data_IF_803578414492
#
_entry.id   IF_803578414492
#
_cell.length_a   1.000
_cell.length_b   1.000
_cell.length_c   1.000
_cell.angle_alpha   90.00
_cell.angle_beta   90.00
_cell.angle_gamma   90.00
#
_symmetry.space_group_name_H-M   'P 1'
#
loop_
_entity.id
_entity.type
_entity.pdbx_description
1 polymer ?
#
# COMPACT_ATOMS: atom_id res chain seq x y z
N UNK A 1 -33.70 -6.43 -20.52
CA UNK A 1 -33.73 -5.75 -19.85
C UNK A 1 -31.98 -5.58 -19.81
N UNK A 2 -31.32 -4.90 -21.35
CA UNK A 2 -29.93 -5.39 -20.88
C UNK A 2 -29.11 -4.08 -20.47
N UNK A 3 -28.32 -4.77 -19.47
CA UNK A 3 -26.93 -3.18 -18.91
C UNK A 3 -25.97 -4.59 -19.41
N UNK A 4 -25.29 -3.52 -20.05
CA UNK A 4 -23.49 -3.73 -20.18
C UNK A 4 -22.62 -3.89 -19.50
N UNK A 5 -22.27 -5.15 -19.46
CA UNK A 5 -21.28 -5.30 -17.83
C UNK A 5 -20.34 -3.94 -18.12
N UNK A 6 -20.45 -2.89 -17.02
CA UNK A 6 -19.56 -1.66 -16.44
C UNK A 6 -18.54 -2.52 -16.28
N UNK A 7 -17.05 -2.05 -16.46
CA UNK A 7 -16.16 -2.59 -15.74
C UNK A 7 -16.44 -2.06 -13.73
N UNK A 8 -16.35 -2.73 -13.13
CA UNK A 8 -16.55 -2.53 -11.88
C UNK A 8 -15.13 -2.32 -11.43
N UNK A 9 -14.75 -0.81 -11.23
CA UNK A 9 -13.77 -0.40 -10.82
C UNK A 9 -13.94 -0.31 -9.15
N UNK A 10 -13.14 -1.42 -8.62
CA UNK A 10 -13.00 -1.83 -6.95
C UNK A 10 -12.28 -0.35 -6.08
N UNK A 11 -12.65 0.53 -5.56
CA UNK A 11 -11.84 0.87 -5.01
C UNK A 11 -11.97 0.23 -3.34
N UNK A 12 -10.68 -0.12 -3.38
CA UNK A 12 -10.63 -0.70 -1.94
C UNK A 12 -10.14 0.15 -0.87
N UNK A 13 -10.31 0.25 0.36
CA UNK A 13 -9.43 0.95 1.31
C UNK A 13 -8.01 0.29 1.39
N UNK A 14 -6.87 1.06 0.95
CA UNK A 14 -5.38 0.35 0.63
C UNK A 14 -4.70 -0.03 2.07
N UNK A 15 -4.24 -0.90 1.80
CA UNK A 15 -2.58 -1.43 2.02
C UNK A 15 -1.94 -1.48 0.97
N UNK A 16 -1.48 -0.03 0.68
CA UNK A 16 0.09 -0.38 0.34
C UNK A 16 0.85 -0.15 -1.31
N UNK A 17 1.09 1.08 -1.64
CA UNK A 17 2.60 0.53 -2.40
C UNK A 17 2.38 1.53 -4.16
N UNK A 18 3.81 1.65 -4.72
CA UNK A 18 4.40 3.09 -4.61
C UNK A 18 4.02 3.56 -5.91
N UNK A 19 4.40 4.74 -6.13
CA UNK A 19 3.78 5.60 -7.92
C UNK A 19 5.07 4.55 -8.95
N UNK A 20 3.87 3.98 -9.53
CA UNK A 20 4.28 3.74 -10.90
C UNK A 20 5.02 4.01 -11.82
N UNK A 21 6.06 3.79 -11.67
CA UNK A 21 7.10 4.51 -13.06
C UNK A 21 7.05 3.58 -14.30
N UNK A 22 6.01 4.80 -15.10
CA UNK A 22 6.03 4.88 -16.68
C UNK A 22 6.98 5.46 -16.65
N UNK A 23 8.01 4.73 -17.52
CA UNK A 23 9.06 4.99 -18.74
C UNK A 23 8.13 4.87 -20.25
N UNK A 24 7.34 6.19 -19.78
CA UNK A 24 6.86 6.97 -21.27
C UNK A 24 8.07 7.05 -22.21
N UNK A 25 8.89 6.55 -23.06
CA UNK A 25 9.28 7.04 -24.20
C UNK A 25 9.24 8.14 -24.66
N UNK A 26 10.13 9.01 -24.90
CA UNK A 26 10.30 9.91 -26.05
C UNK A 26 9.30 11.15 -26.24
N UNK A 27 9.51 12.58 -25.78
CA UNK A 27 9.91 13.26 -26.46
C UNK A 27 10.18 14.71 -25.50
N UNK A 28 11.42 15.46 -25.73
CA UNK A 28 11.79 16.48 -24.92
C UNK A 28 10.80 17.42 -24.91
N UNK A 29 10.32 17.94 -23.93
CA UNK A 29 9.57 19.46 -24.18
C UNK A 29 10.65 20.33 -22.87
N UNK A 30 11.48 21.04 -23.41
CA UNK A 30 11.92 21.77 -22.44
C UNK A 30 11.25 23.42 -21.76
N UNK A 31 10.96 22.95 -20.50
CA UNK A 31 10.10 24.14 -20.15
C UNK A 31 10.90 25.37 -19.55
N UNK A 32 10.90 26.45 -20.59
CA UNK A 32 11.55 27.44 -19.72
C UNK A 32 9.99 28.22 -19.65
N UNK A 33 10.44 28.72 -18.33
CA UNK A 33 9.47 29.51 -17.62
C UNK A 33 9.99 30.88 -18.37
N UNK A 34 8.53 31.29 -18.79
CA UNK A 34 8.36 32.65 -19.48
C UNK A 34 6.82 32.97 -19.97
N UNK A 35 6.67 33.96 -18.73
CA UNK A 35 4.92 34.96 -18.62
C UNK A 35 4.25 34.07 -20.40
N UNK A 36 2.88 34.24 -20.18
CA UNK A 36 2.10 34.36 -20.77
C UNK A 36 0.35 33.57 -20.62
N UNK A 37 -0.35 34.65 -20.72
CA UNK A 37 -1.88 34.53 -20.65
C UNK A 37 -2.27 33.47 -21.63
N UNK A 38 -2.89 32.45 -21.49
CA UNK A 38 -4.64 32.05 -22.07
C UNK A 38 -5.23 31.40 -21.18
N UNK A 39 -6.63 32.05 -21.65
CA UNK A 39 -7.73 31.82 -20.74
C UNK A 39 -8.37 30.71 -21.28
N UNK A 40 -8.87 29.72 -21.04
CA UNK A 40 -9.92 29.04 -21.79
C UNK A 40 -11.15 29.35 -20.99
N UNK A 41 -12.09 29.67 -21.67
CA UNK A 41 -13.46 29.75 -21.28
C UNK A 41 -14.28 28.60 -21.45
N UNK A 42 -14.97 28.84 -20.42
CA UNK A 42 -16.40 28.32 -20.30
C UNK A 42 -17.13 28.99 -19.00
N UNK A 43 -18.26 29.15 -19.06
CA UNK A 43 -19.04 29.93 -18.48
C UNK A 43 -19.73 29.17 -17.27
N UNK A 44 -20.04 29.41 -16.65
CA UNK A 44 -20.42 29.66 -15.25
C UNK A 44 -21.98 28.63 -15.06
N UNK A 45 -22.83 27.38 -14.76
CA UNK A 45 -24.17 27.49 -13.89
C UNK A 45 -23.70 28.06 -12.47
N UNK A 46 -24.94 29.32 -12.13
CA UNK A 46 -25.01 29.96 -11.23
C UNK A 46 -25.69 29.45 -10.09
N UNK A 47 -24.89 28.55 -9.00
CA UNK A 47 -25.57 28.95 -7.40
C UNK A 47 -24.73 29.40 -6.84
N UNK A 48 -25.37 30.44 -6.37
CA UNK A 48 -25.24 31.44 -5.26
C UNK A 48 -24.92 30.51 -3.69
N UNK A 49 -23.96 30.40 -3.09
CA UNK A 49 -23.87 29.89 -1.80
C UNK A 49 -22.76 31.08 -1.07
N UNK A 50 -22.86 32.46 -0.54
CA UNK A 50 -22.19 32.84 -0.07
C UNK A 50 -21.51 32.11 1.38
N UNK A 51 -20.13 31.74 1.79
CA UNK A 51 -19.79 31.32 2.96
C UNK A 51 -18.37 31.74 2.92
N UNK A 52 -18.29 32.79 3.72
CA UNK A 52 -17.12 33.09 4.37
C UNK A 52 -16.44 31.94 4.77
N UNK A 53 -15.51 31.39 4.00
CA UNK A 53 -14.55 30.33 4.26
C UNK A 53 -13.49 30.82 5.62
N UNK A 54 -14.05 30.86 6.92
CA UNK A 54 -13.01 30.49 7.81
C UNK A 54 -11.70 29.81 7.76
N UNK A 55 -10.65 30.03 7.70
CA UNK A 55 -9.06 29.24 7.63
C UNK A 55 -9.76 28.56 9.32
N UNK A 56 -9.83 27.10 8.72
CA UNK A 56 -10.01 26.27 10.17
C UNK A 56 -8.61 25.46 9.62
N UNK A 57 -7.56 26.23 11.07
CA UNK A 57 -6.46 25.52 11.02
C UNK A 57 -6.97 24.27 12.00
N UNK A 58 -6.81 22.83 11.05
CA UNK A 58 -7.03 21.66 11.16
C UNK A 58 -5.26 21.02 11.16
N UNK A 59 -4.16 21.68 12.34
CA UNK A 59 -3.13 21.06 13.06
C UNK A 59 -3.72 19.81 13.80
N UNK A 60 -4.03 18.87 12.86
CA UNK A 60 -4.31 17.18 13.31
C UNK A 60 -3.27 16.96 14.19
N UNK A 61 -3.31 16.49 15.42
CA UNK A 61 -2.61 15.70 16.13
C UNK A 61 -2.29 14.11 15.99
N UNK A 62 -0.44 14.45 16.17
CA UNK A 62 -0.19 13.02 16.02
C UNK A 62 -0.78 11.62 16.22
N UNK A 63 -1.20 10.66 15.49
CA UNK A 63 -2.56 9.64 15.45
C UNK A 63 -1.42 8.71 16.71
N UNK A 64 -0.42 8.82 17.19
CA UNK A 64 0.22 8.17 18.45
C UNK A 64 1.40 8.78 18.77
N UNK A 65 1.50 8.76 19.90
CA UNK A 65 2.70 9.29 20.53
C UNK A 65 3.39 8.10 21.48
N UNK A 66 4.54 8.12 20.66
CA UNK A 66 5.56 7.29 21.83
C UNK A 66 6.53 7.57 22.17
N UNK A 67 7.71 7.24 22.84
CA UNK A 67 9.11 7.43 23.86
C UNK A 67 9.51 6.53 23.49
N UNK A 68 10.66 6.88 23.15
CA UNK A 68 12.46 5.45 23.25
C UNK A 68 13.53 6.63 23.73
N UNK A 69 14.13 5.87 24.82
CA UNK A 69 15.19 6.98 25.59
C UNK A 69 14.94 8.20 25.49
N UNK A 70 13.78 8.58 26.15
CA UNK A 70 13.44 10.34 26.41
C UNK A 70 13.14 11.15 24.88
N UNK A 71 13.10 10.54 23.93
CA UNK A 71 13.12 10.56 22.66
C UNK A 71 11.50 10.91 22.32
N UNK A 72 10.82 11.72 22.01
CA UNK A 72 9.40 11.54 21.31
C UNK A 72 9.44 11.17 20.34
N UNK A 73 8.25 10.15 19.89
CA UNK A 73 8.01 9.81 18.66
C UNK A 73 6.77 9.47 18.59
N UNK A 74 6.55 10.94 16.70
CA UNK A 74 5.09 10.96 16.80
C UNK A 74 4.30 10.69 15.25
N UNK A 75 3.92 9.77 15.29
CA UNK A 75 3.35 8.88 14.26
C UNK A 75 1.81 8.89 13.16
N UNK A 76 2.21 10.14 12.41
CA UNK A 76 0.59 9.86 11.38
C UNK A 76 0.95 8.97 10.54
N UNK A 77 -0.80 8.36 10.58
CA UNK A 77 -0.96 7.59 9.85
C UNK A 77 -1.54 8.47 8.09
N UNK A 78 -0.73 7.82 6.86
CA UNK A 78 -0.99 8.03 5.91
C UNK A 78 -2.10 7.42 4.88
N UNK A 79 -3.21 8.07 4.34
CA UNK A 79 -3.98 7.65 3.39
C UNK A 79 -3.40 7.86 2.17
N UNK A 80 -3.40 6.58 1.35
CA UNK A 80 -2.86 7.11 -0.07
C UNK A 80 -3.73 7.74 -1.05
N UNK A 81 -2.77 8.71 -1.90
CA UNK A 81 -3.44 9.06 -2.96
C UNK A 81 -4.99 10.17 -2.12
N UNK A 82 -4.36 10.73 -0.97
CA UNK A 82 -5.16 11.59 -0.16
C UNK A 82 -4.38 12.61 0.18
N UNK A 83 -4.81 14.11 -0.22
CA UNK A 83 -4.52 15.14 0.70
C UNK A 83 -3.87 15.40 1.85
N UNK A 84 -2.87 14.90 2.79
CA UNK A 84 -2.93 15.39 4.15
C UNK A 84 -2.01 16.23 4.37
N UNK A 85 -2.36 17.51 4.38
CA UNK A 85 -1.49 18.51 3.85
C UNK A 85 -1.32 19.03 5.59
N UNK A 86 -1.54 18.88 6.56
CA UNK A 86 -1.65 18.70 7.57
C UNK A 86 -0.31 17.89 8.24
N UNK A 87 0.03 16.89 7.96
CA UNK A 87 1.19 16.11 8.39
C UNK A 87 2.77 16.97 8.00
N UNK A 88 2.85 17.68 7.06
CA UNK A 88 3.88 18.47 6.05
C UNK A 88 3.46 19.73 6.84
N UNK A 89 2.29 20.31 7.36
CA UNK A 89 2.63 21.44 7.90
C UNK A 89 3.16 21.39 9.37
N UNK A 90 2.76 19.90 9.98
CA UNK A 90 3.12 19.85 11.11
C UNK A 90 4.70 19.52 11.54
N UNK A 91 5.60 19.12 10.46
CA UNK A 91 6.77 18.79 10.13
C UNK A 91 7.90 20.16 10.19
N UNK A 92 7.32 21.06 9.05
CA UNK A 92 7.23 22.23 8.78
C UNK A 92 7.75 23.25 10.22
N UNK A 93 6.20 22.76 11.11
CA UNK A 93 6.44 23.53 12.92
C UNK A 93 6.99 23.20 13.59
N UNK A 94 7.25 21.81 13.46
CA UNK A 94 8.26 21.22 14.80
C UNK A 94 9.16 20.68 14.74
N UNK A 95 9.92 20.86 13.34
CA UNK A 95 11.35 20.86 12.59
C UNK A 95 11.91 19.93 13.23
N UNK A 96 11.46 18.69 12.93
CA UNK A 96 12.36 16.92 13.89
C UNK A 96 13.67 16.56 13.21
N UNK A 97 14.03 16.34 14.23
CA UNK A 97 15.42 15.63 13.29
C UNK A 97 15.56 14.71 12.68
N UNK A 98 14.65 13.85 12.79
CA UNK A 98 14.76 12.74 11.64
C UNK A 98 13.02 12.65 11.18
N UNK A 99 12.78 11.92 9.88
CA UNK A 99 11.51 11.85 9.76
C UNK A 99 11.51 10.72 9.00
N UNK A 100 10.72 9.55 9.60
CA UNK A 100 11.00 7.92 8.80
C UNK A 100 9.23 7.89 8.39
N UNK A 101 9.67 7.09 7.05
CA UNK A 101 8.50 7.23 5.88
C UNK A 101 8.81 5.47 5.40
N UNK A 102 7.20 5.19 5.37
CA UNK A 102 6.85 3.80 5.09
C UNK A 102 7.51 4.15 3.73
N UNK A 103 7.18 5.08 2.84
CA UNK A 103 6.92 4.72 1.45
C UNK A 103 8.56 5.37 0.61
N UNK A 104 9.13 4.33 0.03
CA UNK A 104 10.37 5.02 -0.27
C UNK A 104 10.49 5.78 -1.85
N UNK A 105 10.86 6.88 -2.02
CA UNK A 105 11.15 7.60 -3.09
C UNK A 105 11.89 7.14 -4.52
N UNK A 106 12.31 5.77 -4.16
CA UNK A 106 13.44 5.21 -5.46
C UNK A 106 14.08 4.07 -4.50
N UNK A 107 13.95 3.21 -6.06
CA UNK A 107 14.59 2.05 -5.36
C UNK A 107 16.43 1.67 -4.44
N UNK A 108 17.20 2.71 -4.52
CA UNK A 108 17.94 2.84 -4.20
C UNK A 108 17.74 2.98 -2.36
N UNK A 109 16.80 4.74 -2.16
CA UNK A 109 15.85 5.15 -1.22
C UNK A 109 15.74 3.32 -0.30
N UNK A 110 14.44 2.43 -1.02
CA UNK A 110 13.94 1.56 -0.39
C UNK A 110 14.80 0.32 -0.09
N UNK A 111 16.42 0.12 -1.03
CA UNK A 111 16.66 -1.06 -0.88
C UNK A 111 17.46 -1.60 0.23
N UNK A 112 17.07 -0.76 1.96
CA UNK A 112 17.29 -1.68 3.00
C UNK A 112 16.34 -0.61 3.65
N UNK A 113 15.88 -1.32 5.37
CA UNK A 113 15.38 -0.20 6.24
C UNK A 113 16.68 0.43 6.94
N UNK A 114 16.20 1.59 7.33
CA UNK A 114 17.36 2.45 7.70
C UNK A 114 18.50 3.36 6.78
N UNK A 115 17.85 2.80 5.44
CA UNK A 115 18.44 4.26 4.50
C UNK A 115 18.21 5.41 4.58
N UNK A 116 18.74 6.33 4.71
CA UNK A 116 18.92 7.99 4.41
C UNK A 116 18.89 8.38 3.31
N UNK A 117 17.77 9.23 3.09
CA UNK A 117 17.83 10.11 1.93
C UNK A 117 18.12 11.59 2.53
N UNK A 118 18.88 12.25 2.07
CA UNK A 118 19.22 13.95 2.15
C UNK A 118 19.60 14.58 0.78
N UNK A 119 19.31 15.98 0.82
CA UNK A 119 19.85 16.49 -0.48
C UNK A 119 20.72 16.31 -1.15
N UNK A 120 22.02 16.27 -0.38
CA UNK A 120 23.25 16.29 -0.32
C UNK A 120 23.62 15.16 -1.42
N UNK A 121 22.92 14.05 -1.54
CA UNK A 121 23.12 13.03 -1.72
C UNK A 121 22.63 12.92 -2.94
N UNK A 122 21.85 13.80 -3.97
CA UNK A 122 21.85 13.70 -5.00
C UNK A 122 22.51 13.86 -6.13
N UNK A 123 22.91 12.27 -6.83
CA UNK A 123 23.47 12.43 -8.09
C UNK A 123 23.35 13.02 -9.24
N UNK A 124 23.49 13.10 -9.90
CA UNK A 124 23.15 13.59 -11.45
C UNK A 124 22.66 12.40 -11.89
N UNK A 125 22.53 11.26 -11.45
CA UNK A 125 21.67 10.45 -12.46
C UNK A 125 20.20 9.83 -11.60
N UNK A 126 20.43 10.84 -10.51
CA UNK A 126 18.86 10.83 -9.65
C UNK A 126 17.34 10.91 -9.98
N UNK A 127 16.95 9.76 -9.64
CA UNK A 127 15.41 10.19 -10.10
C UNK A 127 14.65 11.43 -10.28
N UNK A 128 13.60 11.69 -10.79
CA UNK A 128 13.19 13.08 -11.43
C UNK A 128 12.48 13.54 -9.53
N UNK A 129 11.59 12.95 -9.14
CA UNK A 129 11.08 13.10 -7.93
C UNK A 129 12.00 13.42 -7.12
N UNK A 130 13.33 12.85 -6.64
CA UNK A 130 14.08 13.22 -5.74
C UNK A 130 14.65 14.68 -6.06
N UNK A 131 15.16 14.95 -7.39
CA UNK A 131 15.29 16.55 -7.92
C UNK A 131 14.32 17.40 -7.27
N UNK A 132 13.16 17.20 -7.62
CA UNK A 132 11.74 17.72 -7.90
C UNK A 132 11.89 18.05 -6.11
N UNK A 133 11.60 17.35 -5.47
CA UNK A 133 11.22 17.53 -4.13
C UNK A 133 12.56 18.33 -2.95
N UNK A 134 14.03 17.79 -3.35
CA UNK A 134 15.17 18.40 -3.22
C UNK A 134 15.65 20.17 -3.58
N UNK A 135 14.65 20.29 -4.60
CA UNK A 135 14.79 21.65 -5.56
C UNK A 135 13.80 22.31 -4.72
N UNK A 136 12.79 21.69 -4.74
CA UNK A 136 11.07 22.78 -3.75
C UNK A 136 11.63 22.52 -2.30
N UNK A 137 11.98 21.65 -1.67
CA UNK A 137 12.44 21.97 -0.16
C UNK A 137 13.77 23.00 -0.12
N UNK A 138 14.81 22.69 -1.36
CA UNK A 138 15.40 23.78 -0.86
C UNK A 138 14.92 25.57 -0.85
N UNK A 139 14.14 25.66 -1.89
CA UNK A 139 13.19 27.17 -1.66
C UNK A 139 12.58 27.26 -0.55
N UNK A 140 11.66 26.48 -0.35
CA UNK A 140 11.02 26.46 1.46
C UNK A 140 11.93 26.64 2.60
N UNK A 141 13.07 26.26 2.75
CA UNK A 141 14.20 26.13 3.65
C UNK A 141 14.59 27.69 3.84
N UNK A 142 14.80 28.22 2.70
CA UNK A 142 15.05 29.62 2.58
C UNK A 142 13.44 30.80 3.49
N UNK A 143 12.62 30.20 3.70
CA UNK A 143 11.99 31.19 4.49
C UNK A 143 11.81 30.71 5.78
N UNK A 144 11.44 32.16 6.75
CA UNK A 144 10.95 31.72 8.12
C UNK A 144 9.65 31.11 8.55
N UNK A 145 8.98 30.96 7.82
CA UNK A 145 7.86 30.52 8.01
C UNK A 145 6.98 29.81 6.33
N UNK A 146 7.69 28.50 6.50
CA UNK A 146 7.33 28.03 4.73
C UNK A 146 5.76 27.63 4.86
N UNK A 147 5.19 27.81 6.63
CA UNK A 147 4.01 27.14 6.20
C UNK A 147 2.68 28.08 5.31
N UNK A 148 3.47 29.57 5.96
CA UNK A 148 2.19 30.67 4.97
C UNK A 148 2.98 31.01 3.44
N UNK A 149 3.57 30.36 2.51
CA UNK A 149 4.08 30.93 1.56
C UNK A 149 3.47 29.92 0.43
N UNK A 150 3.46 30.57 -0.25
CA UNK A 150 2.28 30.61 -1.61
C UNK A 150 2.73 29.12 -2.25
N UNK A 151 4.32 29.24 -2.22
CA UNK A 151 4.67 27.68 -2.64
C UNK A 151 4.51 26.77 -1.99
N UNK A 152 4.34 26.94 -0.49
CA UNK A 152 3.95 25.16 0.07
C UNK A 152 2.16 25.41 -0.47
N UNK A 153 1.62 26.36 -0.31
CA UNK A 153 -0.18 26.13 -0.50
C UNK A 153 -0.48 25.47 -1.84
N UNK A 154 0.50 26.25 -2.88
CA UNK A 154 0.48 25.25 -4.15
C UNK A 154 0.91 23.81 -3.77
N UNK A 155 2.13 23.40 -3.59
CA UNK A 155 2.29 21.92 -3.15
C UNK A 155 1.20 20.86 -2.62
N UNK A 156 0.71 21.77 -1.47
CA UNK A 156 -0.84 21.13 -1.04
C UNK A 156 -1.34 20.37 -1.98
N UNK A 157 -1.81 21.24 -2.97
CA UNK A 157 -3.14 21.24 -4.20
C UNK A 157 -1.85 20.12 -5.24
N UNK A 158 -0.92 19.95 -5.03
CA UNK A 158 -0.54 19.41 -6.46
C UNK A 158 -0.06 17.84 -5.82
N UNK A 159 0.53 17.61 -4.74
CA UNK A 159 1.16 16.40 -3.70
C UNK A 159 0.14 16.05 -2.66
N UNK A 160 0.44 14.72 -2.99
CA UNK A 160 0.07 13.76 -1.40
C UNK A 160 0.29 13.94 -0.63
N UNK A 161 -0.19 13.33 0.51
CA UNK A 161 0.43 13.27 2.14
C UNK A 161 1.83 12.74 2.03
N UNK A 162 2.39 11.57 1.61
CA UNK A 162 3.31 10.84 1.59
C UNK A 162 4.32 11.40 0.70
N UNK A 163 3.71 12.76 -0.46
CA UNK A 163 4.79 13.13 -1.20
C UNK A 163 5.36 14.26 0.04
N UNK A 164 4.35 14.92 -0.04
CA UNK A 164 4.22 16.76 1.25
C UNK A 164 5.26 16.19 2.76
N UNK A 165 5.06 15.12 3.30
CA UNK A 165 6.18 14.72 4.17
C UNK A 165 7.70 14.54 3.30
N UNK A 166 7.89 14.25 2.51
CA UNK A 166 9.34 13.87 2.04
C UNK A 166 9.61 15.69 2.04
N UNK A 167 9.24 16.63 1.12
CA UNK A 167 9.43 17.99 1.12
C UNK A 167 9.52 19.17 2.19
N UNK A 168 8.90 18.29 3.61
CA UNK A 168 8.63 19.20 4.42
C UNK A 168 10.03 18.80 5.30
N UNK A 169 10.27 17.36 5.43
CA UNK A 169 11.39 16.87 6.10
C UNK A 169 12.78 17.39 5.46
N UNK A 170 12.51 17.25 4.36
CA UNK A 170 13.75 18.06 3.59
C UNK A 170 14.20 19.40 4.12
N UNK A 171 12.79 20.28 3.74
CA UNK A 171 12.51 21.51 3.80
C UNK A 171 13.37 22.14 5.56
N UNK A 172 13.33 21.04 5.85
CA UNK A 172 13.90 21.61 8.02
C UNK A 172 15.10 20.81 8.04
N UNK A 173 15.46 19.99 7.07
CA UNK A 173 16.73 19.13 7.02
C UNK A 173 16.83 18.21 7.76
N UNK A 174 16.03 17.53 7.98
CA UNK A 174 15.41 16.01 8.78
C UNK A 174 16.15 15.22 7.84
N UNK A 175 16.84 13.91 8.75
CA UNK A 175 16.70 12.97 7.76
C UNK A 175 15.63 12.31 7.69
N UNK A 176 15.17 11.88 6.42
CA UNK A 176 14.29 11.27 5.75
C UNK A 176 15.13 10.02 5.57
N UNK A 177 14.16 8.98 6.94
CA UNK A 177 14.91 7.50 6.57
C UNK A 177 13.54 6.48 6.20
N UNK A 178 13.93 5.77 5.36
CA UNK A 178 12.99 4.39 4.51
C UNK A 178 12.90 3.60 6.03
N UNK A 179 11.65 3.42 6.50
CA UNK A 179 11.55 3.08 7.97
C UNK A 179 10.89 1.37 7.74
N UNK A 180 10.52 0.81 6.53
CA UNK A 180 9.78 -0.14 5.86
C UNK A 180 10.82 -1.44 5.29
N UNK A 181 10.69 -2.60 5.66
CA UNK A 181 11.11 -3.54 4.69
C UNK A 181 11.14 -3.70 3.42
N UNK A 182 12.47 -4.05 2.81
CA UNK A 182 12.11 -4.41 1.51
C UNK A 182 11.66 -5.04 1.10
N UNK A 183 10.87 -4.69 -0.22
CA UNK A 183 9.32 -5.60 -0.99
C UNK A 183 10.18 -6.65 -1.26
N UNK A 184 11.00 -6.64 -1.98
CA UNK A 184 11.34 -7.90 -2.55
C UNK A 184 11.76 -9.36 -1.18
N UNK A 185 12.11 -8.72 0.33
CA UNK A 185 11.69 -10.12 1.25
C UNK A 185 10.33 -10.19 1.30
N UNK A 186 9.25 -8.88 1.35
CA UNK A 186 8.30 -9.80 1.37
C UNK A 186 7.46 -10.87 0.03
N UNK A 187 7.67 -10.20 -0.81
CA UNK A 187 7.26 -10.87 -1.95
C UNK A 187 7.73 -12.52 -1.82
N UNK A 188 9.37 -12.75 -1.83
CA UNK A 188 9.47 -13.92 -1.41
C UNK A 188 9.02 -14.64 -0.53
N UNK A 189 8.46 -14.04 0.72
CA UNK A 189 7.94 -14.46 1.69
C UNK A 189 6.51 -14.97 1.51
N UNK A 190 6.06 -14.01 0.69
CA UNK A 190 4.56 -14.47 0.71
C UNK A 190 4.59 -15.61 -0.46
N UNK A 191 6.00 -16.07 -1.80
CA UNK A 191 5.66 -17.05 -2.64
C UNK A 191 6.06 -18.15 -1.47
N UNK A 192 6.63 -18.59 -0.44
CA UNK A 192 7.32 -19.37 0.35
C UNK A 192 6.74 -20.00 1.70
N UNK A 193 6.12 -19.20 2.54
CA UNK A 193 5.60 -19.28 3.52
C UNK A 193 4.38 -19.63 3.36
N UNK A 194 3.39 -19.07 2.95
CA UNK A 194 1.57 -19.38 3.11
C UNK A 194 1.77 -20.66 2.28
N UNK A 195 0.76 -21.46 2.72
CA UNK A 195 0.34 -22.71 2.13
C UNK A 195 -0.98 -21.75 0.86
N UNK A 196 -1.05 -22.98 -0.16
CA UNK A 196 -2.05 -22.84 -0.50
C UNK A 196 -3.35 -22.34 -0.15
N UNK A 197 -3.75 -23.36 0.80
CA UNK A 197 -4.73 -23.15 1.42
C UNK A 197 -5.02 -21.29 2.20
N UNK A 198 -3.88 -20.75 2.53
CA UNK A 198 -3.61 -19.75 3.09
C UNK A 198 -3.42 -18.27 2.13
N UNK A 199 -3.22 -18.90 1.23
CA UNK A 199 -3.15 -17.90 0.23
C UNK A 199 -4.65 -18.10 -0.25
N UNK A 200 -5.80 -19.14 -0.47
CA UNK A 200 -7.07 -19.32 -1.05
C UNK A 200 -7.75 -18.78 0.16
N UNK A 201 -7.33 -18.53 1.61
CA UNK A 201 -8.12 -18.08 2.58
C UNK A 201 -8.01 -16.46 2.46
N UNK A 202 -6.86 -16.00 2.36
CA UNK A 202 -6.53 -14.52 2.28
C UNK A 202 -6.78 -13.91 0.89
N UNK A 203 -7.20 -14.59 -0.04
CA UNK A 203 -7.95 -14.26 -1.46
C UNK A 203 -9.14 -14.38 -1.20
N UNK A 204 -10.24 -14.74 -0.19
CA UNK A 204 -11.81 -15.41 0.06
C UNK A 204 -11.87 -14.16 1.01
N UNK A 205 -11.32 -14.00 2.42
CA UNK A 205 -11.19 -12.61 2.86
C UNK A 205 -11.65 -11.18 2.57
N UNK A 206 -9.75 -11.21 1.41
CA UNK A 206 -10.40 -10.04 1.08
C UNK A 206 -11.33 -9.72 0.19
N UNK A 207 -11.81 -10.62 -0.47
CA UNK A 207 -13.17 -10.41 -1.08
C UNK A 207 -14.47 -9.99 -0.81
N UNK A 208 -14.62 -10.76 0.93
CA UNK A 208 -15.52 -10.35 1.67
C UNK A 208 -15.41 -8.66 2.05
N UNK A 209 -14.05 -8.81 2.52
CA UNK A 209 -13.62 -7.05 3.03
C UNK A 209 -14.55 -6.26 1.41
N UNK A 210 -13.83 -6.40 0.30
CA UNK A 210 -14.19 -5.61 -0.89
C UNK A 210 -15.48 -5.22 -0.98
N UNK A 211 -16.29 -6.59 -0.49
CA UNK A 211 -17.67 -6.48 -0.54
C UNK A 211 -18.32 -5.18 0.32
N UNK A 212 -18.03 -5.61 1.45
CA UNK A 212 -18.40 -4.65 2.81
C UNK A 212 -18.04 -3.28 3.12
N UNK A 213 -16.73 -3.09 2.20
CA UNK A 213 -16.84 -1.68 2.30
C UNK A 213 -17.27 -0.83 0.74
N UNK A 214 -17.86 -1.92 -0.34
CA UNK A 214 -18.86 -1.25 -1.50
C UNK A 214 -20.16 -1.30 -0.82
N UNK A 215 -20.36 -2.26 0.25
CA UNK A 215 -21.73 -1.68 0.89
C UNK A 215 -21.97 -0.23 1.68
N UNK A 216 -21.29 -0.86 2.91
CA UNK A 216 -20.96 -0.17 3.94
C UNK A 216 -20.12 1.44 3.58
N UNK A 217 -20.07 1.98 2.47
CA UNK A 217 -18.83 3.26 1.97
C UNK A 217 -17.79 3.05 2.66
N UNK A 218 -17.33 2.35 3.57
CA UNK A 218 -16.25 2.57 4.74
C UNK A 218 -15.41 1.52 4.84
N UNK A 219 -13.70 2.00 5.32
CA UNK A 219 -12.80 1.10 5.22
C UNK A 219 -13.21 -0.48 5.78
N UNK A 220 -13.11 -1.56 5.39
CA UNK A 220 -13.20 -3.08 5.82
C UNK A 220 -11.49 -3.16 5.99
N UNK A 221 -11.59 -3.28 7.36
CA UNK A 221 -10.36 -3.74 8.31
C UNK A 221 -10.47 -5.18 8.93
N UNK A 222 -9.36 -6.04 8.54
CA UNK A 222 -9.37 -7.64 9.05
C UNK A 222 -8.77 -7.31 10.58
N UNK A 223 -9.78 -7.57 11.34
CA UNK A 223 -9.08 -7.31 13.28
C UNK A 223 -8.25 -8.23 13.13
N UNK A 224 -6.48 -7.74 14.09
CA UNK A 224 -5.75 -8.52 13.83
C UNK A 224 -5.67 -10.14 14.74
N UNK A 225 -7.13 -10.30 14.85
CA UNK A 225 -7.18 -11.76 15.67
C UNK A 225 -7.78 -12.86 14.12
N UNK A 226 -7.82 -11.83 13.29
CA UNK A 226 -8.66 -13.04 12.45
C UNK A 226 -7.53 -12.95 11.20
N UNK A 227 -6.25 -12.37 11.46
CA UNK A 227 -5.11 -11.80 10.69
C UNK A 227 -4.89 -13.26 10.35
N UNK A 228 -4.34 -14.14 9.20
CA UNK A 228 -3.99 -15.42 8.58
C UNK A 228 -2.24 -15.24 8.51
N UNK A 229 -2.11 -16.31 7.63
CA UNK A 229 -0.47 -15.92 7.74
C UNK A 229 0.03 -15.12 6.39
N UNK A 230 -0.76 -14.66 5.71
CA UNK A 230 -0.47 -13.47 4.69
C UNK A 230 -0.83 -12.16 5.03
N UNK A 231 -1.77 -11.56 6.18
CA UNK A 231 -2.03 -10.49 6.95
C UNK A 231 -0.15 -10.29 7.44
N UNK A 232 -0.25 -11.57 8.10
CA UNK A 232 0.53 -11.68 9.15
C UNK A 232 2.06 -10.98 8.42
N UNK A 233 2.25 -11.41 7.05
CA UNK A 233 3.46 -11.48 6.44
C UNK A 233 3.43 -9.73 6.13
N UNK A 234 2.36 -9.18 5.15
CA UNK A 234 2.07 -8.03 4.71
C UNK A 234 1.57 -6.39 6.02
N UNK A 235 1.16 -7.18 7.13
CA UNK A 235 1.40 -6.31 7.83
C UNK A 235 1.83 -6.38 9.50
N UNK A 236 1.75 -7.65 9.47
CA UNK A 236 2.38 -7.09 11.61
C UNK A 236 4.29 -7.54 11.49
N UNK A 237 4.59 -8.32 9.74
CA UNK A 237 6.17 -8.31 10.43
C UNK A 237 6.58 -7.25 10.05
N UNK A 238 6.10 -6.47 8.77
CA UNK A 238 6.44 -4.81 8.64
C UNK A 238 6.03 -3.43 9.57
N UNK A 239 4.91 -3.67 10.58
CA UNK A 239 5.11 -3.15 11.48
C UNK A 239 6.53 -3.03 12.43
N UNK A 240 6.73 -4.61 12.86
CA UNK A 240 7.37 -4.49 13.93
C UNK A 240 8.86 -4.21 13.02
N UNK A 241 9.13 -4.15 11.93
CA UNK A 241 10.75 -3.11 11.40
C UNK A 241 10.17 -2.00 10.94
N UNK A 242 9.05 -1.22 10.89
CA UNK A 242 8.79 0.00 11.08
C UNK A 242 9.40 0.39 12.93
N UNK A 243 8.70 -0.18 13.48
CA UNK A 243 8.92 0.04 15.07
C UNK A 243 10.22 -0.03 14.96
N UNK A 244 11.00 -0.83 14.77
CA UNK A 244 12.66 -0.48 15.02
C UNK A 244 13.27 0.02 13.94
N UNK A 245 12.88 0.66 13.29
CA UNK A 245 13.55 2.00 12.21
C UNK A 245 12.90 3.34 12.95
N UNK A 246 11.66 2.91 13.78
CA UNK A 246 11.60 4.72 14.70
C UNK A 246 12.61 4.46 15.79
N UNK A 247 12.44 3.17 16.48
CA UNK A 247 13.62 3.10 18.04
C UNK A 247 14.76 3.25 17.35
N UNK A 248 15.48 3.12 16.06
CA UNK A 248 16.90 3.15 15.66
C UNK A 248 16.58 4.78 15.66
N UNK A 249 15.92 5.33 14.87
CA UNK A 249 15.89 6.33 14.67
C UNK A 249 16.09 7.62 16.16
N UNK A 250 15.27 6.91 17.02
CA UNK A 250 15.37 7.77 18.37
C UNK A 250 16.15 7.19 19.18
N UNK A 251 17.00 6.35 18.98
CA UNK A 251 18.45 5.61 19.19
C UNK A 251 19.46 6.97 19.05
N UNK A 252 19.20 7.11 17.13
CA UNK A 252 20.48 7.37 16.47
C UNK A 252 20.75 9.23 16.65
N UNK A 253 19.32 9.93 17.83
CA UNK A 253 19.68 11.49 17.87
C UNK A 253 20.85 11.82 18.80
N UNK A 254 21.47 12.71 17.66
CA UNK A 254 22.62 13.22 18.55
C UNK A 254 21.81 14.46 18.79
N UNK A 255 22.84 15.57 19.51
CA UNK A 255 22.81 16.82 19.49
C UNK A 255 22.80 17.52 18.62
N UNK A 256 21.51 18.69 18.04
CA UNK A 256 21.85 18.88 16.73
C UNK A 256 22.54 20.41 17.11
N UNK A 257 23.63 20.29 15.90
CA UNK A 257 23.93 21.49 15.33
C UNK A 257 22.98 23.06 15.40
N UNK A 258 22.28 22.91 14.86
CA UNK A 258 20.88 23.55 14.79
C UNK A 258 20.22 23.86 16.46
N UNK A 259 20.22 24.88 16.61
CA UNK A 259 19.33 25.02 17.77
C UNK A 259 17.77 25.64 17.61
N UNK A 260 17.46 25.19 16.50
CA UNK A 260 15.53 25.55 16.15
C UNK A 260 15.39 23.98 15.68
N UNK A 261 16.00 23.13 15.50
CA UNK A 261 15.91 21.35 15.11
C UNK A 261 15.56 20.96 17.01
N UNK A 262 14.51 20.39 16.64
CA UNK A 262 14.00 19.30 18.27
C UNK A 262 14.24 17.61 17.79
N UNK A 263 14.78 17.50 19.26
CA UNK A 263 15.21 15.57 19.20
C UNK A 263 13.92 15.10 19.22
N UNK A 264 13.08 14.99 18.18
CA UNK A 264 12.15 14.66 17.56
C UNK A 264 11.90 13.44 16.48
N UNK A 265 11.24 12.94 16.82
CA UNK A 265 11.06 11.35 15.35
C UNK A 265 10.06 11.54 14.79
N UNK A 266 9.30 12.06 13.85
CA UNK A 266 7.88 11.84 12.88
C UNK A 266 7.87 10.81 11.98
N UNK A 267 7.51 9.92 12.47
CA UNK A 267 6.60 8.74 11.58
C UNK A 267 5.52 8.99 10.79
N UNK A 268 5.97 8.72 9.42
CA UNK A 268 4.75 8.53 8.33
C UNK A 268 4.90 7.72 7.56
N UNK A 269 3.77 6.95 8.24
CA UNK A 269 3.42 5.21 8.17
C UNK A 269 1.79 5.80 7.41
N UNK A 270 1.12 4.32 6.95
CA UNK A 270 -0.10 4.48 6.68
C UNK A 270 -0.88 3.72 7.64
N UNK A 271 -1.96 4.39 7.23
CA UNK A 271 -3.62 4.01 8.58
C UNK A 271 -3.51 2.50 8.94
N UNK A 272 -3.09 1.83 7.70
CA UNK A 272 -3.60 0.12 8.46
C UNK A 272 -2.74 -0.22 9.73
N UNK A 273 -1.26 0.61 9.49
CA UNK A 273 0.06 0.05 10.20
C UNK A 273 -0.28 1.03 11.67
N UNK A 274 -1.27 1.63 11.39
CA UNK A 274 -1.23 2.15 13.62
C UNK A 274 -1.54 1.10 14.37
N UNK A 275 -2.64 0.57 14.05
CA UNK A 275 -3.21 -0.23 15.42
C UNK A 275 -1.97 -1.10 15.89
N UNK A 276 -1.02 -2.13 14.29
CA UNK A 276 -0.04 -3.02 15.25
C UNK A 276 1.03 -2.16 15.85
N UNK A 277 1.36 -1.44 15.04
CA UNK A 277 2.64 -0.79 15.84
C UNK A 277 2.17 0.18 17.15
N UNK A 278 1.55 0.74 17.59
CA UNK A 278 0.85 0.40 18.98
C UNK A 278 1.15 -0.61 19.60
N UNK A 279 0.09 -1.82 18.80
CA UNK A 279 0.21 -2.81 19.97
C UNK A 279 1.56 -3.59 19.88
N UNK A 280 2.70 -3.56 19.15
CA UNK A 280 3.72 -4.62 19.25
C UNK A 280 4.62 -3.26 19.76
N UNK A 281 4.37 -2.28 20.07
CA UNK A 281 5.24 -1.20 20.59
C UNK A 281 5.08 -1.30 22.14
N UNK A 282 4.00 -1.19 22.79
CA UNK A 282 3.31 -1.18 24.14
C UNK A 282 4.19 -2.94 24.79
N UNK A 283 3.96 -3.63 24.06
CA UNK A 283 4.45 -4.79 24.74
C UNK A 283 6.09 -5.27 24.24
N UNK A 284 6.65 -4.81 23.73
CA UNK A 284 8.33 -5.06 22.98
C UNK A 284 8.26 -5.49 22.02
N UNK A 285 7.08 -6.64 21.57
CA UNK A 285 7.09 -7.80 20.64
C UNK A 285 8.19 -7.70 19.37
N UNK A 286 7.67 -6.52 18.70
CA UNK A 286 8.44 -6.01 17.44
C UNK A 286 9.89 -6.90 17.51
N UNK A 287 11.14 -6.33 18.69
CA UNK A 287 11.89 -6.89 19.09
C UNK A 287 12.20 -8.25 18.58
N UNK A 288 11.78 -9.45 19.08
CA UNK A 288 11.84 -10.66 19.06
C UNK A 288 11.40 -11.42 17.24
N UNK A 289 10.43 -10.05 16.94
CA UNK A 289 9.83 -10.80 15.69
C UNK A 289 11.05 -10.28 14.46
N UNK A 290 11.85 -8.98 14.82
CA UNK A 290 12.53 -8.31 14.16
C UNK A 290 13.57 -9.26 13.92
N UNK A 291 14.19 -9.93 15.44
CA UNK A 291 15.45 -10.90 14.88
C UNK A 291 15.18 -12.31 14.72
N UNK A 292 13.82 -12.33 14.79
CA UNK A 292 13.41 -13.84 14.22
C UNK A 292 13.74 -13.45 12.77
N UNK A 293 13.25 -12.38 12.20
CA UNK A 293 13.32 -11.99 10.61
C UNK A 293 14.65 -12.25 9.97
N UNK A 294 15.72 -11.16 10.63
CA UNK A 294 16.96 -11.11 10.23
C UNK A 294 17.77 -12.59 10.47
N UNK A 295 17.51 -13.36 11.31
CA UNK A 295 17.97 -14.93 11.46
C UNK A 295 17.26 -15.97 10.92
N UNK A 296 16.67 -15.52 9.46
CA UNK A 296 16.29 -15.86 8.52
C UNK A 296 16.00 -17.30 9.02
N UNK A 297 14.59 -17.02 10.07
CA UNK A 297 13.91 -17.90 10.76
C UNK A 297 13.42 -19.21 9.70
N UNK A 298 14.15 -20.71 9.40
CA UNK A 298 14.09 -21.08 8.16
C UNK A 298 12.77 -21.97 8.52
N UNK A 299 12.02 -21.21 7.81
CA UNK A 299 10.42 -21.55 7.18
C UNK A 299 10.76 -21.11 5.52
N UNK A 300 11.91 -21.75 5.37
CA UNK A 300 11.80 -22.64 4.49
C UNK A 300 11.50 -23.79 4.00
N UNK A 301 10.77 -24.03 3.49
CA UNK A 301 10.27 -25.48 3.10
C UNK A 301 11.15 -26.62 2.96
N UNK A 302 12.51 -26.18 3.37
CA UNK A 302 13.06 -27.39 3.28
C UNK A 302 13.24 -28.97 3.71
N UNK A 303 12.20 -29.80 2.68
CA UNK A 303 11.60 -30.98 2.64
C UNK A 303 10.56 -30.89 2.43
N UNK A 304 9.41 -29.98 2.22
CA UNK A 304 8.10 -30.10 1.10
C UNK A 304 8.39 -30.73 -0.02
N UNK A 305 7.78 -31.71 -0.48
CA UNK A 305 7.49 -32.28 -1.68
C UNK A 305 6.20 -31.27 -2.45
N UNK A 306 7.08 -30.51 -2.60
CA UNK A 306 6.07 -29.62 -3.90
C UNK A 306 5.45 -31.21 -4.88
N UNK A 307 4.06 -30.73 -5.28
CA UNK A 307 3.80 -31.49 -5.77
C UNK A 307 3.53 -30.60 -7.24
N UNK A 308 3.60 -31.22 -8.39
CA UNK A 308 3.32 -30.65 -9.97
C UNK A 308 2.78 -30.04 -10.16
N UNK A 309 2.33 -28.85 -10.41
CA UNK A 309 1.10 -28.02 -10.29
C UNK A 309 0.97 -27.32 -9.12
N UNK A 310 1.48 -27.50 -8.42
CA UNK A 310 1.26 -26.94 -6.91
C UNK A 310 2.27 -25.34 -6.97
N UNK A 311 3.14 -25.58 -7.44
CA UNK A 311 3.45 -23.94 -7.55
C UNK A 311 3.38 -22.84 -8.60
N UNK A 312 2.49 -23.48 -9.54
CA UNK A 312 1.59 -22.63 -10.89
C UNK A 312 0.23 -22.10 -9.75
N UNK A 313 -0.38 -23.25 -9.46
CA UNK A 313 -1.66 -22.50 -8.04
C UNK A 313 -1.04 -21.81 -7.18
N UNK A 314 0.17 -22.02 -6.58
CA UNK A 314 0.35 -20.90 -5.47
C UNK A 314 0.75 -19.56 -5.68
N UNK A 315 1.20 -19.04 -7.13
CA UNK A 315 1.53 -18.28 -7.51
C UNK A 315 0.37 -17.52 -8.14
N UNK A 316 -0.28 -18.41 -8.66
CA UNK A 316 -1.69 -17.49 -8.84
C UNK A 316 -2.52 -16.96 -8.33
N UNK A 317 -2.85 -17.93 -6.67
CA UNK A 317 -3.05 -17.11 -5.88
C UNK A 317 -2.49 -16.21 -5.47
N UNK A 318 -1.36 -16.15 -4.89
CA UNK A 318 -0.55 -14.97 -4.45
C UNK A 318 -0.93 -13.85 -5.46
N UNK A 319 -0.78 -13.65 -6.73
CA UNK A 319 -1.23 -12.40 -7.56
C UNK A 319 -2.56 -12.51 -7.33
N UNK A 320 -3.81 -13.03 -7.37
CA UNK A 320 -4.81 -13.15 -7.07
C UNK A 320 -5.46 -12.14 -5.93
N UNK A 321 -4.72 -12.61 -4.46
CA UNK A 321 -4.43 -11.58 -3.40
C UNK A 321 -4.27 -10.76 -3.24
N UNK A 322 -3.04 -10.12 -4.16
CA UNK A 322 -2.06 -9.38 -4.17
C UNK A 322 -3.04 -8.33 -5.32
N UNK A 323 -3.71 -8.78 -5.92
CA UNK A 323 -4.55 -8.02 -7.00
C UNK A 323 -5.87 -7.35 -6.59
N UNK A 324 -6.41 -8.01 -5.84
CA UNK A 324 -7.61 -7.97 -4.49
C UNK A 324 -6.98 -6.57 -3.48
N UNK A 325 -5.62 -6.69 -3.24
CA UNK A 325 -5.20 -5.65 -1.86
C UNK A 325 -5.16 -4.66 -2.56
N UNK A 326 -4.16 -4.81 -3.79
CA UNK A 326 -3.14 -3.74 -3.91
C UNK A 326 -3.62 -2.94 -5.75
N UNK A 327 -2.89 -1.93 -5.97
CA UNK A 327 -2.88 -1.83 -7.55
C UNK A 327 -1.90 -2.70 -8.39
N UNK A 328 -2.10 -2.40 -9.42
CA UNK A 328 -1.67 -3.05 -10.97
C UNK A 328 -0.19 -2.72 -10.69
N UNK A 329 0.25 -1.81 -9.99
CA UNK A 329 1.98 -1.81 -9.79
C UNK A 329 2.87 -2.49 -9.37
N UNK A 330 1.59 -2.60 -7.85
CA UNK A 330 2.22 -3.97 -6.84
C UNK A 330 2.44 -5.21 -7.91
N UNK A 331 1.40 -5.83 -8.47
CA UNK A 331 1.25 -6.97 -9.11
C UNK A 331 2.27 -6.78 -10.57
N UNK A 332 2.45 -5.98 -10.87
CA UNK A 332 3.65 -5.49 -11.91
C UNK A 332 5.29 -6.05 -11.07
N UNK A 333 5.34 -5.68 -10.02
CA UNK A 333 6.44 -5.06 -9.38
C UNK A 333 6.78 -6.63 -8.70
N UNK A 334 5.81 -7.39 -8.16
CA UNK A 334 5.89 -8.78 -8.25
C UNK A 334 6.10 -9.84 -9.41
N UNK A 335 5.57 -9.49 -10.03
CA UNK A 335 5.96 -10.30 -11.38
C UNK A 335 7.95 -10.46 -12.14
N UNK A 336 8.08 -8.89 -11.67
CA UNK A 336 9.45 -8.39 -12.00
C UNK A 336 10.32 -8.97 -10.90
N UNK A 337 10.32 -9.04 -9.27
CA UNK A 337 11.02 -9.56 -8.32
C UNK A 337 11.34 -10.94 -8.18
N UNK A 338 10.32 -12.03 -8.63
CA UNK A 338 9.71 -13.13 -8.05
C UNK A 338 10.16 -14.09 -9.65
N UNK A 339 11.16 -15.03 -9.49
CA UNK A 339 11.72 -15.77 -10.94
C UNK A 339 10.47 -16.48 -11.56
N UNK A 340 10.43 -16.60 -12.81
CA UNK A 340 9.80 -16.89 -13.69
C UNK A 340 9.49 -18.37 -13.36
N UNK A 341 7.94 -18.75 -13.33
CA UNK A 341 7.10 -20.04 -13.48
C UNK A 341 7.92 -20.99 -14.52
N UNK A 342 8.21 -22.21 -14.15
CA UNK A 342 8.90 -23.30 -14.65
C UNK A 342 7.99 -24.08 -16.12
N UNK A 343 8.16 -24.02 -17.33
CA UNK A 343 6.99 -24.05 -17.81
C UNK A 343 6.19 -25.43 -17.80
N UNK A 344 6.31 -26.73 -16.77
CA UNK A 344 5.55 -27.81 -16.65
C UNK A 344 4.80 -26.97 -15.32
N UNK A 345 4.70 -26.05 -14.18
CA UNK A 345 3.89 -25.43 -13.67
C UNK A 345 2.81 -24.39 -14.72
N UNK A 346 3.22 -23.58 -15.90
CA UNK A 346 2.42 -22.72 -16.38
C UNK A 346 1.19 -23.40 -16.89
N UNK A 347 0.77 -25.03 -17.23
CA UNK A 347 -0.71 -24.78 -16.63
C UNK A 347 -1.14 -25.00 -15.83
N UNK A 348 -1.14 -24.87 -15.20
CA UNK A 348 -1.99 -25.00 -13.56
C UNK A 348 -2.43 -23.60 -13.36
N UNK A 349 -0.75 -22.73 -13.02
CA UNK A 349 -0.77 -21.30 -13.00
C UNK A 349 -1.98 -20.59 -14.03
N UNK A 350 -2.04 -21.07 -15.01
CA UNK A 350 -3.48 -20.71 -16.07
C UNK A 350 -4.63 -21.12 -15.58
N UNK A 351 -4.93 -21.73 -15.21
CA UNK A 351 -6.02 -22.63 -15.20
C UNK A 351 -6.79 -21.97 -13.78
N UNK A 352 -5.67 -21.99 -12.55
CA UNK A 352 -6.03 -21.63 -11.21
C UNK A 352 -6.35 -19.72 -11.55
N UNK A 353 -5.26 -18.94 -12.46
CA UNK A 353 -5.47 -17.56 -12.73
C UNK A 353 -6.38 -17.29 -13.32
N UNK A 354 -7.25 -17.82 -14.56
CA UNK A 354 -8.55 -17.94 -14.94
C UNK A 354 -9.51 -18.33 -13.79
N UNK A 355 -9.63 -19.11 -12.86
CA UNK A 355 -10.65 -19.60 -12.38
C UNK A 355 -11.05 -18.36 -10.80
N UNK A 356 -9.71 -17.25 -10.36
CA UNK A 356 -9.45 -16.84 -9.45
C UNK A 356 -10.03 -15.44 -9.78
N UNK A 357 -9.53 -15.26 -11.48
CA UNK A 357 -9.79 -13.99 -11.90
C UNK A 357 -11.47 -13.81 -12.31
N UNK A 358 -12.50 -15.09 -12.18
CA UNK A 358 -13.63 -14.54 -12.35
C UNK A 358 -14.53 -14.92 -11.43
N UNK A 359 -15.63 -13.38 -11.92
CA UNK A 359 -16.67 -13.25 -11.32
C UNK A 359 -17.26 -14.27 -9.90
N UNK A 360 -17.63 -15.67 -10.52
CA UNK A 360 -18.03 -16.55 -9.47
C UNK A 360 -17.30 -17.37 -8.69
N UNK A 361 -15.91 -17.33 -8.85
CA UNK A 361 -14.44 -17.30 -7.71
C UNK A 361 -15.09 -16.35 -6.62
N UNK A 362 -14.76 -15.02 -6.99
CA UNK A 362 -14.95 -13.67 -6.17
C UNK A 362 -16.67 -13.91 -5.14
N UNK A 363 -17.79 -14.36 -5.83
CA UNK A 363 -18.81 -14.71 -5.31
C UNK A 363 -18.82 -15.74 -4.31
N UNK A 364 -18.21 -16.96 -4.59
CA UNK A 364 -18.25 -17.72 -4.08
C UNK A 364 -17.16 -18.26 -2.72
N UNK A 365 -16.10 -17.10 -2.81
CA UNK A 365 -15.61 -16.77 -1.14
C UNK A 365 -17.15 -15.66 -0.09
N UNK A 366 -17.79 -15.35 -0.91
CA UNK A 366 -18.76 -14.35 0.07
C UNK A 366 -19.58 -15.36 1.00
N UNK A 367 -20.32 -14.88 2.14
CA UNK A 367 -20.42 -15.60 3.32
C UNK A 367 -22.13 -15.64 2.85
N UNK A 368 -23.01 -16.55 3.21
CA UNK A 368 -24.37 -16.58 2.75
C UNK A 368 -25.26 -15.69 2.55
N UNK A 369 -25.24 -14.50 4.35
CA UNK A 369 -25.46 -12.97 4.03
C UNK A 369 -25.10 -12.31 3.23
N UNK A 370 -23.59 -12.26 2.83
CA UNK A 370 -23.25 -11.71 1.86
C UNK A 370 -23.85 -11.90 0.22
N UNK A 371 -24.17 -13.26 0.28
CA UNK A 371 -24.78 -13.34 -0.97
C UNK A 371 -25.83 -13.17 -1.44
N UNK A 372 -27.09 -13.57 -0.37
CA UNK A 372 -28.13 -12.87 -0.35
C UNK A 372 -27.89 -11.61 -0.37
N UNK A 373 -27.71 -10.50 -0.21
CA UNK A 373 -27.16 -9.17 -0.35
C UNK A 373 -27.15 -9.25 -1.86
N UNK A 374 -25.82 -9.36 -2.37
CA UNK A 374 -25.76 -9.41 -3.70
C UNK A 374 -26.28 -9.72 -4.78
N UNK A 375 -26.81 -10.34 -4.59
CA UNK A 375 -27.61 -12.17 -5.44
C UNK A 375 -29.03 -11.78 -5.28
N UNK A 376 -29.57 -10.61 -4.47
CA UNK A 376 -31.19 -10.02 -4.49
C UNK A 376 -31.71 -10.01 -5.68
N UNK A 377 -32.71 -11.08 -5.59
CA UNK A 377 -33.75 -10.47 -7.02
C UNK A 377 -32.99 -11.47 -7.80
N UNK A 378 -32.05 -12.23 -7.48
CA UNK A 378 -32.03 -13.52 -8.58
C UNK A 378 -32.62 -14.84 -8.05
N UNK A 379 -33.48 -15.77 -9.08
CA UNK A 379 -34.75 -16.95 -9.38
C UNK A 379 -33.82 -18.10 -8.71
N UNK A 380 -32.87 -17.99 -8.34
CA UNK A 380 -31.99 -19.00 -8.16
C UNK A 380 -31.04 -19.04 -6.89
N UNK A 381 -31.09 -20.67 -6.52
CA UNK A 381 -29.94 -20.53 -5.05
C UNK A 381 -28.63 -20.59 -5.80
N UNK A 382 -27.91 -19.29 -5.30
CA UNK A 382 -26.47 -19.11 -5.25
C UNK A 382 -25.48 -19.90 -4.77
N UNK A 383 -25.94 -20.53 -3.68
CA UNK A 383 -25.26 -21.04 -3.14
C UNK A 383 -25.17 -22.96 -3.78
N UNK A 384 -26.09 -23.45 -4.30
CA UNK A 384 -26.13 -24.60 -5.49
C UNK A 384 -25.43 -24.03 -6.40
N UNK A 385 -25.32 -23.03 -7.35
CA UNK A 385 -24.88 -22.11 -8.71
C UNK A 385 -23.59 -22.70 -8.60
N UNK A 386 -23.40 -21.92 -7.03
CA UNK A 386 -21.67 -21.98 -6.97
C UNK A 386 -20.82 -22.83 -5.95
N UNK A 387 -21.72 -24.18 -5.70
CA UNK A 387 -20.57 -24.99 -5.07
C UNK A 387 -19.69 -25.75 -5.62
N UNK A 388 -20.20 -25.76 -7.45
CA UNK A 388 -18.73 -26.24 -8.34
C UNK A 388 -17.25 -25.73 -7.76
N UNK A 389 -18.00 -24.18 -7.98
CA UNK A 389 -16.68 -23.32 -7.74
C UNK A 389 -16.28 -22.99 -6.18
N UNK A 390 -17.11 -23.69 -5.27
CA UNK A 390 -16.42 -23.96 -3.79
C UNK A 390 -15.99 -25.29 -3.90
N UNK A 391 -15.68 -26.05 -4.09
CA UNK A 391 -15.56 -27.35 -3.81
C UNK A 391 -14.26 -27.44 -4.69
N UNK A 392 -13.92 -26.19 -5.81
CA UNK A 392 -12.60 -26.29 -6.35
C UNK A 392 -11.68 -25.73 -5.21
N UNK A 393 -11.74 -24.86 -4.67
CA UNK A 393 -11.03 -23.96 -3.50
C UNK A 393 -10.46 -25.00 -2.61
N UNK A 394 -8.91 -24.76 -2.70
CA UNK A 394 -7.93 -25.12 -1.73
C UNK A 394 -8.70 -25.03 -0.17
N UNK A 395 -9.11 -24.38 0.64
CA UNK A 395 -9.94 -23.84 2.02
C UNK A 395 -10.87 -25.38 2.33
N UNK A 396 -11.57 -25.91 0.97
CA UNK A 396 -12.17 -26.78 0.85
C UNK A 396 -12.03 -28.16 0.71
N UNK A 397 -10.52 -28.31 0.34
CA UNK A 397 -9.92 -29.50 -0.17
C UNK A 397 -10.09 -29.57 -1.74
N UNK A 398 -10.65 -28.27 -2.21
CA UNK A 398 -10.08 -28.75 -3.79
C UNK A 398 -8.67 -28.59 -4.26
N UNK A 399 -8.28 -28.75 -5.17
CA UNK A 399 -6.94 -28.38 -6.30
C UNK A 399 -6.31 -26.50 -6.36
N UNK A 400 -7.41 -26.10 -6.29
CA UNK A 400 -7.71 -24.84 -6.99
C UNK A 400 -7.32 -24.59 -8.46
N UNK A 401 -6.95 -25.56 -9.54
CA UNK A 401 -6.91 -25.66 -10.69
C UNK A 401 -7.81 -27.02 -11.27
N UNK A 402 -8.89 -26.87 -11.78
CA UNK A 402 -10.05 -28.06 -12.63
C UNK A 402 -10.39 -27.07 -13.31
N UNK A 403 -9.77 -28.15 -14.67
CA UNK A 403 -9.88 -28.29 -16.16
C UNK A 403 -10.97 -28.15 -16.41
N UNK A 404 -11.98 -28.95 -16.06
CA UNK A 404 -13.72 -29.38 -16.12
C UNK A 404 -14.31 -28.25 -16.00
N UNK A 405 -13.86 -27.28 -14.88
CA UNK A 405 -14.93 -26.68 -14.07
C UNK A 405 -14.20 -24.92 -15.15
N UNK A 406 -13.35 -25.01 -15.74
CA UNK A 406 -12.59 -23.98 -16.50
C UNK A 406 -13.37 -24.29 -18.17
N UNK A 407 -13.84 -25.49 -18.22
CA UNK A 407 -13.88 -25.78 -19.54
C UNK A 407 -15.74 -25.08 -19.90
N UNK A 408 -16.41 -25.49 -18.06
CA UNK A 408 -17.86 -25.32 -18.28
C UNK A 408 -17.89 -24.16 -18.23
N UNK A 409 -17.20 -23.01 -17.43
CA UNK A 409 -17.37 -21.62 -17.29
C UNK A 409 -17.09 -20.96 -18.66
N UNK A 410 -16.02 -20.86 -19.29
CA UNK A 410 -16.26 -21.11 -20.72
C UNK A 410 -17.56 -21.13 -21.33
N UNK A 411 -18.01 -22.19 -21.13
CA UNK A 411 -19.13 -22.38 -22.67
C UNK A 411 -20.24 -21.92 -21.87
N UNK A 412 -20.57 -21.78 -20.40
CA UNK A 412 -21.49 -20.89 -20.16
C UNK A 412 -21.86 -19.45 -20.32
N UNK A 413 -20.47 -19.05 -20.58
CA UNK A 413 -20.24 -17.57 -21.24
C UNK A 413 -21.20 -17.17 -22.09
N UNK A 414 -21.34 -18.78 -23.28
CA UNK A 414 -21.92 -17.96 -24.68
C UNK A 414 -23.37 -18.43 -24.96
N UNK A 415 -24.23 -18.80 -23.43
CA UNK A 415 -25.60 -18.91 -23.72
C UNK A 415 -26.06 -17.84 -22.90
N UNK A 416 -25.46 -16.62 -22.85
CA UNK A 416 -26.15 -15.26 -22.16
C UNK A 416 -26.38 -14.63 -23.33
N UNK A 417 -27.03 -14.60 -24.84
CA UNK A 417 -27.00 -14.11 -25.59
C UNK A 417 -28.59 -13.85 -25.72
#
# INVERSE_FOLDING_TARGET
>A
MFLRPHPITFHSCEPWWPLAFHRASGKVGLLRLHSGFFTWNNRPVKTASRHCVCRAETTQEPDIILECGGIPIHIFGVQHCESQPYIGDYILRQRPSTVVVETAISPEHGAASGNIFTCSRLAQDSNFFERLFCQVSSQLAQTPDPTATRLWQDLQRHFMGEQLVYIAGLAVDAQVVYGDRVKADTYRRLDTIPSIVDLDRAFGLQSALNYEEMVSGRPAVVPPAQRGCVEHILLTERDAVLCQSLADAAHAQRPSSKPWQRPLVVGAVGEAHLDGIAELWQDDRWRDMVQDLDTGSKCGAAGRKVKQGEQGVRRALLESVVRLSCRDSVTADLATILDPLPEDELPSYQLTHELYGSTRMLLACLTKEQLAQVCSGWRCDMEEVLAPVKDARPINGGSGCDLDLILELRTLHFELQ
#
